data_IF_686137053137
#
_entry.id   IF_686137053137
#
_cell.length_a   1.000
_cell.length_b   1.000
_cell.length_c   1.000
_cell.angle_alpha   90.00
_cell.angle_beta   90.00
_cell.angle_gamma   90.00
#
_symmetry.space_group_name_H-M   'P 1'
#
loop_
_entity.id
_entity.type
_entity.pdbx_description
1 polymer ?
#
# COMPACT_ATOMS: atom_id res chain seq x y z
N UNK A 1 -12.50 52.65 -28.40
CA UNK A 1 -13.99 52.98 -28.45
C UNK A 1 -14.34 51.13 -27.50
N UNK A 2 -14.93 51.70 -26.57
CA UNK A 2 -15.98 50.73 -25.65
C UNK A 2 -17.23 50.54 -26.73
N UNK A 3 -17.96 49.38 -26.00
CA UNK A 3 -19.06 49.38 -24.77
C UNK A 3 -18.63 48.60 -23.78
N UNK A 4 -18.73 48.58 -22.44
CA UNK A 4 -19.86 49.15 -21.49
C UNK A 4 -20.59 47.56 -20.95
N UNK A 5 -20.62 47.57 -19.82
CA UNK A 5 -20.78 46.87 -18.81
C UNK A 5 -22.26 46.06 -18.88
N UNK A 6 -22.70 44.76 -18.48
CA UNK A 6 -23.52 44.23 -17.90
C UNK A 6 -23.36 43.60 -16.27
N UNK A 7 -23.64 44.06 -14.87
CA UNK A 7 -23.45 43.11 -14.25
C UNK A 7 -24.67 42.73 -13.69
N UNK A 8 -25.10 41.41 -13.42
CA UNK A 8 -26.50 40.84 -12.34
C UNK A 8 -26.03 40.33 -11.06
N UNK A 9 -26.13 41.03 -10.30
CA UNK A 9 -26.40 40.73 -8.32
C UNK A 9 -27.83 40.54 -8.56
N UNK A 10 -28.08 39.33 -8.05
CA UNK A 10 -29.28 38.62 -7.32
C UNK A 10 -29.23 38.66 -5.76
N UNK A 11 -29.36 39.42 -4.93
CA UNK A 11 -29.44 39.29 -3.49
C UNK A 11 -31.16 38.58 -3.22
N UNK A 12 -30.64 37.80 -1.53
CA UNK A 12 -31.28 37.68 -0.32
C UNK A 12 -32.27 36.52 0.10
N UNK A 13 -32.53 35.79 0.70
CA UNK A 13 -33.62 35.89 1.70
C UNK A 13 -33.18 34.69 2.72
N UNK A 14 -33.30 35.53 3.58
CA UNK A 14 -33.02 34.32 5.42
C UNK A 14 -34.03 33.59 5.45
N UNK A 15 -34.15 32.87 6.37
CA UNK A 15 -35.48 31.94 7.43
C UNK A 15 -34.94 31.63 8.68
N UNK A 16 -35.56 31.83 9.40
CA UNK A 16 -35.14 31.97 10.92
C UNK A 16 -35.47 30.56 11.94
N UNK A 17 -35.19 30.26 13.00
CA UNK A 17 -35.58 30.11 14.10
C UNK A 17 -37.28 29.26 14.35
N UNK A 18 -37.25 28.15 14.86
CA UNK A 18 -38.32 27.97 15.62
C UNK A 18 -37.48 27.09 17.23
N UNK A 19 -38.47 26.95 18.35
CA UNK A 19 -37.61 26.74 19.29
C UNK A 19 -38.53 25.39 19.73
N UNK A 20 -38.32 24.52 20.36
CA UNK A 20 -39.04 24.53 21.85
C UNK A 20 -39.30 22.77 22.50
N UNK A 21 -39.32 22.72 23.66
CA UNK A 21 -39.46 21.54 24.46
C UNK A 21 -38.92 20.29 24.45
N UNK A 22 -38.32 19.82 25.48
CA UNK A 22 -37.92 19.66 26.97
C UNK A 22 -39.18 18.91 27.33
N UNK A 23 -38.85 17.76 27.40
CA UNK A 23 -39.18 16.60 29.18
C UNK A 23 -38.05 15.78 29.42
N UNK A 24 -37.74 16.33 30.85
CA UNK A 24 -37.26 15.95 31.80
C UNK A 24 -37.77 14.59 32.14
N UNK A 25 -37.15 13.28 32.83
CA UNK A 25 -37.47 12.53 33.50
C UNK A 25 -36.53 12.05 34.13
N UNK A 26 -36.54 12.38 35.55
CA UNK A 26 -36.01 11.60 36.59
C UNK A 26 -35.96 10.17 37.00
N UNK A 27 -34.01 9.29 36.80
CA UNK A 27 -33.47 8.12 38.11
C UNK A 27 -35.11 7.02 38.27
N UNK A 28 -34.84 5.89 38.36
CA UNK A 28 -33.13 5.75 38.93
C UNK A 28 -32.51 4.28 39.15
N UNK A 29 -31.21 3.87 38.93
CA UNK A 29 -30.37 3.16 40.15
C UNK A 29 -30.22 1.69 39.29
N UNK A 30 -28.89 1.27 38.66
CA UNK A 30 -28.31 0.38 38.87
C UNK A 30 -26.55 0.62 39.11
N UNK A 31 -26.25 0.39 40.12
CA UNK A 31 -25.02 0.14 40.10
C UNK A 31 -24.24 -0.85 39.76
N UNK A 32 -23.47 -0.95 38.48
CA UNK A 32 -22.91 -1.94 38.26
C UNK A 32 -21.38 -1.51 38.24
N UNK A 33 -20.68 -2.31 39.12
CA UNK A 33 -18.91 -2.48 39.10
C UNK A 33 -18.17 -2.04 38.11
N UNK A 34 -17.27 -1.68 38.15
CA UNK A 34 -16.52 -0.50 37.36
C UNK A 34 -15.35 -1.68 37.14
N UNK A 35 -15.23 -2.43 36.11
CA UNK A 35 -14.20 -3.37 35.72
C UNK A 35 -13.25 -2.59 35.10
N UNK A 36 -12.25 -2.52 35.69
CA UNK A 36 -10.57 -2.01 35.44
C UNK A 36 -10.14 -2.58 34.14
N UNK A 37 -10.60 -2.04 33.28
CA UNK A 37 -10.24 -1.90 31.93
C UNK A 37 -8.94 -1.86 32.56
N UNK A 38 -7.77 -2.96 32.24
CA UNK A 38 -6.60 -2.52 32.10
C UNK A 38 -6.28 -1.61 30.57
N UNK A 39 -6.14 -0.32 30.33
CA UNK A 39 -5.46 0.07 29.27
C UNK A 39 -3.96 -1.05 28.96
N UNK A 40 -4.27 -1.91 28.02
CA UNK A 40 -2.86 -2.67 27.80
C UNK A 40 -2.28 -1.31 26.80
N UNK A 41 -1.07 -0.50 27.58
CA UNK A 41 -0.22 0.48 26.90
C UNK A 41 0.14 -0.05 25.41
N UNK A 42 -0.90 0.61 24.05
CA UNK A 42 -0.53 -0.04 22.82
C UNK A 42 1.08 -0.11 22.50
N UNK A 43 1.95 0.50 23.44
CA UNK A 43 3.90 0.86 23.64
C UNK A 43 4.03 -0.56 23.41
N UNK A 44 3.46 -1.51 23.65
CA UNK A 44 3.97 -2.79 24.04
C UNK A 44 4.45 -3.29 22.57
N UNK A 45 4.01 -3.08 21.06
CA UNK A 45 3.58 -4.04 20.32
C UNK A 45 4.97 -3.91 19.35
N UNK A 46 6.00 -3.07 19.69
CA UNK A 46 7.02 -3.12 18.86
C UNK A 46 8.47 -3.58 19.71
N UNK A 47 8.31 -4.69 21.21
CA UNK A 47 9.35 -4.86 21.68
C UNK A 47 9.05 -6.70 21.47
N UNK A 48 8.96 -6.90 19.87
CA UNK A 48 9.34 -7.94 19.73
C UNK A 48 10.58 -8.62 18.93
N UNK A 49 11.42 -9.52 19.68
CA UNK A 49 12.74 -9.32 19.49
C UNK A 49 13.98 -8.99 18.78
N UNK A 50 14.23 -7.88 19.45
CA UNK A 50 15.72 -7.36 18.75
C UNK A 50 16.90 -8.45 19.27
N UNK A 51 16.72 -9.45 19.16
CA UNK A 51 17.39 -10.36 19.35
C UNK A 51 18.62 -11.12 18.62
N UNK A 52 18.44 -10.04 16.92
CA UNK A 52 19.35 -10.27 15.85
C UNK A 52 19.54 -9.20 15.83
N UNK A 53 21.15 -8.93 16.38
CA UNK A 53 21.56 -8.03 17.11
C UNK A 53 22.30 -7.09 15.44
N UNK A 54 21.61 -6.77 14.62
CA UNK A 54 21.57 -5.77 13.37
C UNK A 54 20.71 -4.82 13.78
N UNK A 55 21.20 -3.50 12.82
CA UNK A 55 20.51 -2.19 12.85
C UNK A 55 18.83 -2.45 12.60
N UNK A 56 18.09 -1.38 13.71
CA UNK A 56 16.74 -1.82 12.79
C UNK A 56 16.28 -0.85 11.70
N UNK A 57 16.01 -1.86 10.72
CA UNK A 57 15.57 -0.79 9.52
C UNK A 57 14.51 -0.19 9.20
N UNK A 58 13.44 -0.18 10.30
CA UNK A 58 12.69 0.84 10.05
C UNK A 58 13.13 2.38 10.21
N UNK A 59 14.52 2.43 11.02
CA UNK A 59 15.24 3.48 11.83
C UNK A 59 16.50 3.77 10.69
N UNK A 60 16.66 2.83 10.18
CA UNK A 60 17.95 3.28 9.98
C UNK A 60 17.75 2.99 8.17
N UNK A 61 18.51 4.26 7.53
CA UNK A 61 18.23 4.11 6.67
C UNK A 61 19.22 3.40 5.74
N UNK A 62 19.15 2.77 4.12
CA UNK A 62 19.23 1.85 3.44
C UNK A 62 20.93 1.99 2.83
N UNK A 63 21.99 1.32 2.24
CA UNK A 63 23.38 1.28 2.08
C UNK A 63 23.14 2.62 0.79
N UNK A 64 23.78 3.48 0.99
CA UNK A 64 23.93 4.45 -0.09
C UNK A 64 23.91 3.71 -1.67
N UNK A 65 23.54 4.50 -2.43
CA UNK A 65 23.63 4.17 -4.04
C UNK A 65 23.76 5.02 -4.99
N UNK A 66 23.83 4.42 -6.22
CA UNK A 66 24.11 6.17 -7.31
C UNK A 66 22.62 5.68 -8.38
N UNK A 67 21.57 4.57 -7.34
CA UNK A 67 20.58 4.99 -8.33
C UNK A 67 19.34 4.55 -8.07
N UNK A 68 18.40 5.50 -8.38
CA UNK A 68 17.00 5.98 -7.78
C UNK A 68 15.75 5.83 -8.51
N UNK A 69 15.09 5.59 -7.94
CA UNK A 69 13.57 5.10 -8.52
C UNK A 69 12.25 6.44 -8.34
N UNK A 70 11.85 6.95 -9.36
CA UNK A 70 10.90 7.70 -8.95
C UNK A 70 9.46 7.53 -8.97
N UNK A 71 8.69 7.52 -7.69
CA UNK A 71 7.77 6.91 -7.39
C UNK A 71 6.49 7.99 -7.25
N UNK A 72 5.37 7.75 -7.67
CA UNK A 72 4.24 8.10 -7.39
C UNK A 72 3.32 7.59 -6.34
N UNK A 73 3.08 8.17 -5.32
CA UNK A 73 2.33 7.56 -4.10
C UNK A 73 1.33 8.54 -4.07
N UNK A 74 0.08 7.04 -4.78
CA UNK A 74 -1.36 8.22 -4.98
C UNK A 74 -2.37 7.37 -3.73
N UNK A 75 -2.87 8.34 -2.91
CA UNK A 75 -3.92 8.21 -1.69
C UNK A 75 -4.90 7.97 -2.63
N UNK A 76 -5.76 6.40 -2.09
CA UNK A 76 -7.05 6.21 -2.95
C UNK A 76 -7.85 7.14 -1.87
N UNK A 77 -9.35 7.25 -2.96
CA UNK A 77 -10.75 7.68 -2.35
C UNK A 77 -9.97 9.37 -2.61
N UNK A 78 -9.24 9.93 -2.37
CA UNK A 78 -9.28 11.87 -2.61
C UNK A 78 -8.67 12.14 -3.65
N UNK A 79 -9.61 12.48 -4.41
CA UNK A 79 -9.16 13.20 -5.64
C UNK A 79 -7.65 14.29 -5.22
N UNK A 80 -7.04 13.64 -6.44
CA UNK A 80 -5.91 14.75 -6.25
C UNK A 80 -4.92 14.64 -4.83
N UNK A 81 -4.69 13.57 -3.84
CA UNK A 81 -4.15 13.87 -2.58
C UNK A 81 -2.59 12.68 -3.91
N UNK A 82 -1.24 13.23 -3.56
CA UNK A 82 0.13 12.07 -3.64
C UNK A 82 0.35 12.93 -3.22
N UNK A 83 1.76 12.29 -3.72
CA UNK A 83 3.51 12.79 -3.40
C UNK A 83 3.66 11.89 -4.86
N UNK A 84 5.02 12.58 -5.34
CA UNK A 84 5.97 12.19 -6.07
C UNK A 84 7.04 12.17 -5.92
N UNK A 85 8.20 10.76 -5.34
CA UNK A 85 9.52 11.03 -4.74
C UNK A 85 10.33 10.11 -5.22
N UNK A 86 11.59 10.77 -5.16
CA UNK A 86 12.88 10.08 -5.47
C UNK A 86 13.49 9.07 -4.92
N UNK A 87 13.21 7.93 -4.54
CA UNK A 87 14.07 7.02 -3.51
C UNK A 87 15.05 6.51 -4.01
N UNK A 88 16.07 6.10 -3.09
CA UNK A 88 16.83 5.34 -3.44
C UNK A 88 16.02 3.09 -4.03
N UNK A 89 16.82 3.26 -4.82
CA UNK A 89 16.36 1.25 -5.37
C UNK A 89 16.67 0.35 -4.52
N UNK A 90 17.54 0.74 -2.96
CA UNK A 90 17.99 -0.45 -2.40
C UNK A 90 17.52 -0.10 -0.82
N UNK A 91 16.04 0.83 -1.09
CA UNK A 91 14.60 1.04 0.05
C UNK A 91 14.14 -0.29 -0.22
N UNK A 92 13.95 -1.11 1.31
CA UNK A 92 13.48 -2.48 1.44
C UNK A 92 11.86 -1.34 2.06
N UNK A 93 10.81 -2.73 2.09
CA UNK A 93 9.28 -2.21 2.65
C UNK A 93 9.09 -1.44 4.00
N UNK A 94 10.32 -1.69 4.58
CA UNK A 94 10.44 -1.13 6.25
C UNK A 94 10.63 0.27 5.76
N UNK A 95 11.63 0.85 5.09
CA UNK A 95 11.81 2.20 4.93
C UNK A 95 10.96 2.86 3.72
N UNK A 96 10.14 1.84 3.02
CA UNK A 96 9.02 2.38 2.20
C UNK A 96 8.32 2.46 2.94
N UNK A 97 7.65 1.51 4.49
CA UNK A 97 6.78 2.52 5.56
C UNK A 97 7.26 3.34 5.85
N UNK A 98 8.10 3.36 6.90
CA UNK A 98 8.38 4.60 7.38
C UNK A 98 8.38 5.92 6.38
N UNK A 99 9.10 6.17 5.25
CA UNK A 99 8.70 6.67 3.95
C UNK A 99 7.09 7.46 3.86
N UNK A 100 6.25 6.46 3.65
CA UNK A 100 4.60 6.40 3.68
C UNK A 100 3.89 7.51 5.04
N UNK A 101 4.70 7.12 6.04
CA UNK A 101 4.00 7.21 7.20
C UNK A 101 4.50 8.86 7.48
N UNK A 102 5.92 9.51 6.88
CA UNK A 102 6.08 10.35 6.79
C UNK A 102 5.28 11.36 5.90
N UNK A 103 5.39 10.88 4.69
CA UNK A 103 4.32 11.54 3.54
C UNK A 103 3.22 11.88 3.68
N UNK A 104 2.47 11.27 4.13
CA UNK A 104 0.87 11.35 4.31
C UNK A 104 0.49 11.71 6.34
N UNK A 105 1.55 11.90 7.01
CA UNK A 105 1.35 12.62 8.52
C UNK A 105 1.08 11.27 9.29
N UNK A 106 1.17 9.74 8.80
CA UNK A 106 0.26 8.95 9.60
C UNK A 106 1.43 8.63 11.25
N UNK A 107 0.99 8.11 12.30
CA UNK A 107 1.36 8.11 13.66
C UNK A 107 2.30 6.37 13.28
N UNK A 108 2.26 5.33 12.46
CA UNK A 108 3.42 4.19 12.67
C UNK A 108 2.78 3.46 13.31
N UNK A 109 1.59 3.71 14.01
CA UNK A 109 0.93 2.49 14.71
C UNK A 109 0.15 1.38 14.71
N UNK A 110 0.04 1.44 13.10
CA UNK A 110 -1.61 0.58 12.66
C UNK A 110 -0.47 -0.44 11.55
N UNK A 111 -1.52 -1.44 12.13
CA UNK A 111 -1.34 -2.36 11.09
C UNK A 111 -1.06 -2.08 9.74
N UNK A 112 -0.06 -2.57 8.79
CA UNK A 112 -0.04 -2.29 7.56
C UNK A 112 0.38 -3.93 6.78
N UNK A 113 -0.28 -3.90 5.60
CA UNK A 113 0.63 -4.57 4.75
C UNK A 113 0.73 -3.87 2.98
N UNK A 114 1.41 -4.80 2.16
CA UNK A 114 1.62 -4.48 0.74
C UNK A 114 1.69 -5.14 -0.02
N UNK A 115 1.18 -5.01 -1.29
CA UNK A 115 0.73 -6.24 -2.31
C UNK A 115 1.53 -6.04 -3.52
N UNK A 116 2.23 -6.90 -4.32
CA UNK A 116 3.08 -5.93 -5.54
C UNK A 116 2.16 -7.04 -6.34
N UNK A 117 2.48 -6.19 -7.57
CA UNK A 117 1.26 -7.32 -8.55
C UNK A 117 2.43 -5.87 -9.97
N UNK A 118 2.20 -7.05 -11.17
CA UNK A 118 2.68 -6.98 -12.32
C UNK A 118 1.24 -6.41 -13.64
N UNK A 119 1.15 -6.07 -14.43
CA UNK A 119 0.41 -6.08 -15.51
C UNK A 119 -0.47 -4.99 -14.90
N UNK A 120 0.21 -4.13 -14.44
CA UNK A 120 -0.44 -2.81 -13.69
C UNK A 120 -1.21 -1.77 -15.04
N UNK A 121 -2.67 -1.29 -14.51
CA UNK A 121 -3.26 -0.37 -15.72
C UNK A 121 -3.45 0.57 -14.74
N UNK A 122 -2.86 2.00 -15.40
CA UNK A 122 -3.43 3.37 -14.47
C UNK A 122 -4.27 4.21 -14.98
N UNK A 123 -5.02 4.96 -14.15
CA UNK A 123 -6.05 5.84 -14.91
C UNK A 123 -5.42 7.08 -15.29
N UNK A 124 -5.27 7.18 -16.51
CA UNK A 124 -4.37 8.52 -17.31
C UNK A 124 -5.31 9.49 -17.46
N UNK A 125 -6.32 9.45 -17.57
CA UNK A 125 -8.00 10.68 -18.51
C UNK A 125 -8.00 11.98 -17.05
N UNK A 126 -7.48 12.70 -17.36
CA UNK A 126 -7.60 13.69 -16.47
C UNK A 126 -9.28 13.67 -15.54
N UNK A 127 -10.04 13.93 -16.36
CA UNK A 127 -11.39 13.95 -16.13
C UNK A 127 -12.15 12.70 -15.12
N UNK A 128 -11.20 11.70 -14.81
CA UNK A 128 -11.21 10.54 -14.16
C UNK A 128 -10.57 11.15 -12.34
N UNK A 129 -12.11 10.89 -11.37
CA UNK A 129 -11.65 10.97 -10.56
C UNK A 129 -11.06 10.47 -9.47
N UNK A 130 -9.76 9.39 -9.95
CA UNK A 130 -9.11 8.45 -9.75
C UNK A 130 -7.53 8.25 -10.56
N UNK A 131 -7.44 9.50 -10.93
CA UNK A 131 -6.41 9.69 -11.57
C UNK A 131 -5.12 9.40 -11.01
N UNK A 132 -4.31 8.37 -11.36
CA UNK A 132 -3.35 7.91 -11.06
C UNK A 132 -2.79 7.15 -9.84
N UNK A 133 -4.45 6.26 -9.73
CA UNK A 133 -4.92 5.09 -9.23
C UNK A 133 -4.90 4.35 -10.34
N UNK A 134 -4.76 2.72 -9.61
CA UNK A 134 -4.26 1.44 -10.48
C UNK A 134 -6.13 1.43 -10.67
N UNK A 135 -6.00 1.21 -11.90
CA UNK A 135 -7.28 0.63 -12.08
C UNK A 135 -7.58 -0.80 -13.01
N UNK A 136 -6.31 -1.35 -13.11
CA UNK A 136 -6.49 -2.77 -13.30
C UNK A 136 -5.43 -3.38 -12.60
N UNK A 137 -4.79 -4.76 -11.99
CA UNK A 137 -3.45 -5.12 -11.95
C UNK A 137 -3.77 -6.84 -12.47
N UNK A 138 -2.48 -7.56 -12.33
CA UNK A 138 -2.52 -8.81 -12.47
C UNK A 138 -2.72 -9.82 -13.74
N UNK A 139 -1.08 -9.90 -13.65
CA UNK A 139 -1.22 -11.77 -14.40
C UNK A 139 0.18 -12.74 -13.27
N UNK A 140 -0.43 -13.82 -12.90
CA UNK A 140 0.34 -14.58 -12.26
C UNK A 140 1.41 -14.99 -13.15
N UNK A 141 2.42 -14.80 -12.61
CA UNK A 141 3.76 -15.74 -13.58
C UNK A 141 3.31 -17.29 -13.84
N UNK A 142 3.83 -17.75 -14.64
CA UNK A 142 3.56 -19.12 -15.19
C UNK A 142 4.73 -19.92 -13.62
N UNK A 143 3.82 -20.96 -13.61
CA UNK A 143 3.82 -22.07 -12.43
C UNK A 143 5.38 -22.65 -12.66
N UNK A 144 6.24 -22.69 -11.94
CA UNK A 144 7.62 -22.80 -12.15
C UNK A 144 7.69 -24.61 -12.59
N UNK A 145 7.90 -24.81 -13.31
CA UNK A 145 7.70 -26.23 -13.86
C UNK A 145 7.97 -27.46 -13.43
N UNK A 146 9.35 -27.04 -12.46
CA UNK A 146 10.20 -27.66 -10.82
C UNK A 146 9.81 -27.70 -9.66
N UNK A 147 8.91 -26.72 -9.59
CA UNK A 147 7.35 -26.60 -8.19
C UNK A 147 6.49 -27.88 -8.31
N UNK A 148 6.25 -28.00 -9.65
CA UNK A 148 5.14 -28.80 -9.82
C UNK A 148 5.41 -30.52 -9.76
N UNK A 149 6.68 -30.89 -9.20
CA UNK A 149 7.19 -31.96 -9.41
C UNK A 149 6.53 -33.08 -8.45
N UNK A 150 6.17 -32.41 -6.90
CA UNK A 150 5.62 -33.23 -5.81
C UNK A 150 4.12 -33.26 -5.71
N UNK A 151 3.65 -33.27 -7.06
CA UNK A 151 2.51 -33.05 -7.19
C UNK A 151 1.78 -34.43 -7.82
N UNK A 152 2.83 -35.59 -7.93
CA UNK A 152 2.47 -36.60 -8.87
C UNK A 152 1.65 -37.57 -7.98
N UNK A 153 0.95 -36.81 -6.98
CA UNK A 153 -0.17 -38.12 -6.56
C UNK A 153 -1.81 -37.50 -6.67
N UNK A 154 -1.76 -35.90 -7.39
CA UNK A 154 -3.36 -35.95 -7.44
C UNK A 154 -3.74 -36.67 -8.75
N UNK A 155 -5.04 -36.89 -9.24
CA UNK A 155 -5.01 -37.32 -10.31
C UNK A 155 -5.33 -36.56 -11.20
N UNK A 156 -5.30 -36.56 -12.55
CA UNK A 156 -5.10 -35.68 -13.91
C UNK A 156 -6.33 -34.93 -13.78
N UNK A 157 -7.23 -35.05 -13.34
CA UNK A 157 -8.38 -34.29 -13.52
C UNK A 157 -8.75 -33.35 -12.46
N UNK A 158 -8.25 -33.52 -11.17
CA UNK A 158 -7.52 -32.40 -10.34
C UNK A 158 -7.00 -31.67 -10.57
N UNK A 159 -5.81 -32.42 -11.12
CA UNK A 159 -5.22 -31.13 -11.68
C UNK A 159 -4.84 -30.57 -12.65
N UNK A 160 -6.09 -30.92 -13.33
CA UNK A 160 -6.32 -30.04 -14.26
C UNK A 160 -7.74 -28.67 -13.86
N UNK A 161 -8.24 -29.55 -12.82
CA UNK A 161 -9.65 -28.86 -12.24
C UNK A 161 -8.87 -27.84 -11.09
N UNK A 162 -8.29 -28.27 -10.73
CA UNK A 162 -7.01 -26.90 -9.33
C UNK A 162 -6.32 -25.90 -10.80
N UNK A 163 -5.65 -26.40 -12.29
CA UNK A 163 -4.99 -25.28 -12.94
C UNK A 163 -6.20 -24.47 -13.45
N UNK A 164 -7.32 -25.03 -14.00
CA UNK A 164 -8.25 -23.68 -14.44
C UNK A 164 -8.98 -23.15 -13.42
N UNK A 165 -9.35 -23.76 -12.09
CA UNK A 165 -9.67 -23.05 -11.12
C UNK A 165 -8.91 -21.71 -10.68
N UNK A 166 -7.00 -22.14 -10.82
CA UNK A 166 -6.40 -21.65 -10.14
C UNK A 166 -5.94 -20.22 -11.31
N UNK A 167 -6.10 -20.39 -12.69
CA UNK A 167 -6.13 -19.53 -14.00
C UNK A 167 -7.20 -18.35 -13.64
N UNK A 168 -8.41 -18.91 -13.25
CA UNK A 168 -9.45 -17.91 -14.11
C UNK A 168 -9.68 -17.24 -12.14
N UNK A 169 -9.53 -17.80 -11.37
CA UNK A 169 -9.31 -17.23 -9.49
C UNK A 169 -8.19 -16.16 -9.41
N UNK A 170 -7.11 -16.45 -10.06
CA UNK A 170 -5.61 -15.34 -9.67
C UNK A 170 -5.48 -14.69 -11.16
N UNK A 171 -6.01 -14.07 -12.19
CA UNK A 171 -5.92 -13.16 -12.78
C UNK A 171 -5.27 -11.93 -12.43
N UNK A 172 -6.02 -11.48 -10.73
CA UNK A 172 -5.92 -10.29 -10.27
C UNK A 172 -5.10 -10.27 -9.27
N UNK A 173 -4.46 -11.75 -8.84
CA UNK A 173 -3.87 -11.76 -7.72
C UNK A 173 -2.26 -11.38 -7.66
N UNK A 174 -1.81 -11.10 -6.34
CA UNK A 174 -0.64 -10.55 -6.04
C UNK A 174 0.83 -11.40 -6.08
N UNK A 175 1.80 -10.99 -6.34
CA UNK A 175 3.11 -11.69 -6.39
C UNK A 175 3.38 -11.67 -5.28
N UNK A 176 3.52 -10.75 -4.55
CA UNK A 176 3.99 -10.85 -3.30
C UNK A 176 2.80 -10.58 -2.01
N UNK A 177 3.34 -10.35 -0.98
CA UNK A 177 2.23 -10.11 0.12
C UNK A 177 3.48 -9.75 1.61
N UNK A 178 3.81 -8.41 1.38
CA UNK A 178 5.03 -8.08 1.74
C UNK A 178 4.18 -7.63 3.39
N UNK A 179 5.01 -8.14 4.72
CA UNK A 179 3.81 -8.43 6.01
C UNK A 179 4.99 -7.78 7.10
N UNK A 180 4.58 -6.87 7.88
CA UNK A 180 5.44 -6.01 9.19
C UNK A 180 6.16 -8.00 9.92
N UNK A 181 7.67 -7.42 10.26
CA UNK A 181 8.14 -8.77 10.56
C UNK A 181 7.38 -9.18 12.08
N UNK A 182 7.24 -10.24 12.20
CA UNK A 182 7.03 -11.37 12.88
C UNK A 182 5.84 -11.79 12.97
N UNK A 183 4.71 -11.05 12.06
CA UNK A 183 3.82 -11.63 11.56
C UNK A 183 3.26 -12.86 10.85
N UNK A 184 5.07 -13.24 9.95
CA UNK A 184 4.33 -14.56 9.29
C UNK A 184 4.24 -15.76 10.60
N UNK A 185 4.74 -15.49 11.81
CA UNK A 185 4.35 -16.97 12.59
C UNK A 185 2.95 -17.30 12.72
N UNK A 186 2.47 -18.70 12.03
CA UNK A 186 1.91 -19.63 12.98
C UNK A 186 1.06 -19.83 11.47
N UNK A 187 1.05 -19.89 10.27
CA UNK A 187 0.28 -20.29 9.34
C UNK A 187 0.75 -22.27 9.23
N UNK A 188 0.53 -23.14 9.85
CA UNK A 188 0.46 -24.28 9.52
C UNK A 188 -0.88 -24.88 9.83
N UNK A 189 -1.90 -24.57 8.84
CA UNK A 189 -3.20 -24.79 8.13
C UNK A 189 -3.27 -25.22 7.10
N UNK A 190 -3.40 -26.77 7.54
CA UNK A 190 -3.96 -27.52 6.56
C UNK A 190 -4.42 -27.75 5.05
N UNK A 191 -5.17 -26.35 4.82
CA UNK A 191 -6.43 -26.25 4.20
C UNK A 191 -6.45 -24.98 3.90
N UNK A 192 -6.10 -24.27 4.38
CA UNK A 192 -6.81 -23.01 4.65
C UNK A 192 -6.15 -21.36 4.13
N UNK A 193 -5.17 -21.93 3.49
CA UNK A 193 -4.14 -20.23 2.81
C UNK A 193 -3.55 -20.78 1.56
N UNK A 194 -4.54 -20.99 0.61
CA UNK A 194 -3.86 -21.42 -0.91
C UNK A 194 -3.53 -19.59 -1.29
N UNK A 195 -3.15 -18.85 -0.50
CA UNK A 195 -2.76 -17.87 -1.39
C UNK A 195 -1.38 -17.77 -2.55
N UNK A 196 -1.24 -17.15 -3.34
CA UNK A 196 -0.16 -17.63 -4.40
C UNK A 196 0.88 -16.64 -4.10
N UNK A 197 0.58 -16.20 -3.18
CA UNK A 197 1.88 -14.74 -3.00
C UNK A 197 2.77 -15.14 -2.39
N UNK A 198 3.89 -14.92 -2.75
CA UNK A 198 5.21 -15.32 -1.73
C UNK A 198 4.68 -14.38 -0.59
N UNK A 199 4.72 -14.90 0.87
CA UNK A 199 4.16 -14.07 1.91
C UNK A 199 5.83 -13.33 2.33
N UNK A 200 6.15 -12.72 2.51
CA UNK A 200 7.69 -11.46 2.90
C UNK A 200 7.42 -10.95 3.73
N UNK A 201 8.77 -10.73 4.94
CA UNK A 201 8.82 -9.98 5.98
C UNK A 201 9.26 -8.36 5.15
N UNK A 202 8.73 -7.20 5.40
CA UNK A 202 9.15 -6.02 5.02
C UNK A 202 10.33 -5.57 5.09
N UNK A 203 11.51 -6.08 6.01
CA UNK A 203 13.05 -5.90 5.66
C UNK A 203 13.81 -6.66 4.36
N UNK A 204 13.44 -8.05 4.00
CA UNK A 204 13.80 -8.96 3.43
C UNK A 204 13.42 -8.57 2.03
N UNK A 205 12.84 -7.68 1.63
CA UNK A 205 12.30 -7.08 -0.20
C UNK A 205 12.69 -5.68 -0.47
N UNK A 206 13.83 -5.36 -0.96
CA UNK A 206 13.84 -4.54 -1.47
C UNK A 206 13.33 -3.95 -2.74
N UNK A 207 13.13 -2.29 -3.01
CA UNK A 207 12.40 -1.86 -4.27
C UNK A 207 13.36 -2.08 -5.41
N UNK A 208 14.84 -2.83 -5.33
CA UNK A 208 15.45 -3.26 -6.49
C UNK A 208 14.97 -4.47 -7.03
N UNK A 209 14.55 -5.28 -6.28
CA UNK A 209 13.73 -6.76 -6.29
C UNK A 209 12.39 -6.53 -7.03
N UNK A 210 12.24 -5.97 -6.85
CA UNK A 210 10.71 -5.23 -7.78
C UNK A 210 10.86 -4.35 -8.83
N UNK A 211 12.21 -3.35 -9.04
CA UNK A 211 11.92 -2.56 -10.40
C UNK A 211 13.54 -2.62 -10.37
N UNK A 212 13.39 -2.67 -11.67
CA UNK A 212 14.81 -2.83 -11.95
C UNK A 212 15.61 -1.86 -13.21
N UNK A 213 16.32 -1.44 -13.47
CA UNK A 213 16.94 -0.26 -14.64
C UNK A 213 17.02 -1.20 -15.46
N UNK A 214 17.70 -2.50 -15.39
CA UNK A 214 17.46 -3.47 -16.40
C UNK A 214 16.04 -4.07 -16.36
N UNK A 215 14.81 -4.26 -17.61
CA UNK A 215 13.60 -4.61 -17.54
C UNK A 215 13.34 -6.43 -17.59
N UNK A 216 14.79 -6.55 -17.94
CA UNK A 216 14.80 -8.02 -17.74
C UNK A 216 14.70 -8.41 -16.59
N UNK A 217 15.45 -7.87 -15.81
CA UNK A 217 15.48 -8.54 -14.27
C UNK A 217 14.71 -7.96 -13.37
N UNK A 218 13.57 -7.05 -13.84
CA UNK A 218 12.63 -6.61 -13.28
C UNK A 218 11.68 -7.75 -12.82
N UNK A 219 10.17 -7.57 -11.88
CA UNK A 219 9.52 -8.56 -11.39
C UNK A 219 8.51 -9.41 -12.37
N UNK A 220 8.62 -8.37 -13.23
CA UNK A 220 7.47 -8.87 -14.52
C UNK A 220 8.71 -9.95 -15.39
N UNK A 221 9.64 -10.03 -15.18
CA UNK A 221 10.60 -10.49 -16.48
C UNK A 221 11.01 -10.49 -17.64
N UNK A 222 10.70 -9.26 -17.63
CA UNK A 222 10.89 -8.39 -19.30
C UNK A 222 10.05 -7.52 -19.49
N UNK A 223 8.90 -7.24 -18.75
CA UNK A 223 7.69 -6.04 -18.77
C UNK A 223 8.25 -4.94 -18.58
N UNK A 224 7.69 -3.54 -19.33
CA UNK A 224 7.98 -2.03 -18.30
C UNK A 224 7.77 -2.14 -17.16
N UNK A 225 8.91 -1.22 -16.47
CA UNK A 225 8.74 -0.94 -15.01
C UNK A 225 7.53 -0.32 -15.03
N UNK A 226 6.70 0.19 -15.38
CA UNK A 226 5.38 0.96 -15.79
C UNK A 226 4.15 0.37 -15.47
N UNK A 227 4.44 -1.62 -15.86
CA UNK A 227 3.08 -2.04 -15.85
C UNK A 227 3.08 -3.04 -13.89
N UNK A 228 4.10 -2.35 -13.32
CA UNK A 228 4.68 -2.87 -11.88
C UNK A 228 4.04 -1.66 -11.21
N UNK A 229 3.07 -2.54 -10.06
CA UNK A 229 2.49 -1.43 -9.11
C UNK A 229 2.02 -2.40 -7.77
N UNK A 230 2.57 -1.12 -6.59
CA UNK A 230 2.07 -1.73 -5.58
C UNK A 230 0.92 -1.14 -4.71
N UNK A 231 -0.20 -2.05 -3.75
CA UNK A 231 -1.02 -1.57 -3.09
C UNK A 231 -0.43 -1.50 -1.49
N UNK A 232 -0.86 -0.33 -0.94
CA UNK A 232 -0.32 -0.54 0.15
C UNK A 232 -1.41 0.10 1.47
N UNK A 233 -1.90 -1.13 1.79
CA UNK A 233 -3.30 -0.89 3.34
C UNK A 233 -2.48 -0.27 4.30
N UNK A 234 -3.19 0.60 4.54
CA UNK A 234 -2.83 1.17 6.28
C UNK A 234 -4.26 0.95 7.07
N UNK A 235 -3.65 0.70 8.37
CA UNK A 235 -4.73 -0.01 9.41
C UNK A 235 -5.54 -0.97 8.78
N UNK A 236 -5.41 -1.97 8.49
CA UNK A 236 -6.01 -3.26 8.41
C UNK A 236 -7.20 -3.10 8.63
N UNK A 237 -8.31 -2.91 8.08
CA UNK A 237 -9.79 -2.50 7.98
C UNK A 237 -10.31 -1.44 7.58
N UNK A 238 -9.80 -0.56 7.26
CA UNK A 238 -9.66 1.17 7.02
C UNK A 238 -9.40 1.20 5.45
N UNK A 239 -9.92 2.21 5.32
CA UNK A 239 -9.82 2.59 3.74
C UNK A 239 -8.65 3.25 2.96
N UNK A 240 -7.61 2.86 4.22
CA UNK A 240 -6.46 4.28 3.64
C UNK A 240 -5.50 3.34 2.95
N UNK A 241 -5.68 2.79 2.11
CA UNK A 241 -4.84 2.68 0.08
C UNK A 241 -4.23 3.34 -0.42
N UNK A 242 -2.89 3.39 -0.25
CA UNK A 242 -1.96 4.09 -1.42
C UNK A 242 -1.31 2.98 -2.57
N UNK A 243 -2.14 3.57 -3.58
CA UNK A 243 -1.44 3.11 -4.91
C UNK A 243 0.37 3.25 -5.16
N UNK A 244 1.38 3.00 -5.75
CA UNK A 244 2.59 3.26 -5.75
C UNK A 244 3.14 2.44 -7.29
N UNK A 245 3.14 3.46 -7.81
CA UNK A 245 3.55 3.03 -9.26
C UNK A 245 5.15 4.26 -9.72
N UNK A 246 5.80 3.65 -10.36
CA UNK A 246 6.67 4.49 -11.17
C UNK A 246 5.97 5.82 -11.67
N UNK A 247 6.55 6.99 -11.58
CA UNK A 247 6.30 8.43 -12.35
C UNK A 247 7.71 8.63 -12.41
N UNK A 248 8.20 8.84 -13.94
CA UNK A 248 9.80 9.34 -14.25
C UNK A 248 10.70 8.54 -14.37
N UNK A 249 10.73 7.12 -14.05
CA UNK A 249 11.69 6.28 -14.39
C UNK A 249 12.63 6.09 -13.14
N UNK A 250 14.03 5.90 -13.43
CA UNK A 250 15.37 5.35 -12.67
C UNK A 250 15.92 6.78 -13.10
N UNK A 251 17.07 7.47 -11.88
CA UNK A 251 17.76 8.21 -12.29
C UNK A 251 19.28 7.71 -11.36
N UNK A 252 20.60 8.04 -12.05
CA UNK A 252 21.36 8.09 -11.76
C UNK A 252 22.28 9.10 -11.04
N UNK A 253 22.86 9.49 -10.02
CA UNK A 253 23.45 10.24 -9.21
C UNK A 253 25.03 9.72 -9.71
N UNK A 254 26.15 10.65 -10.01
CA UNK A 254 26.75 11.26 -9.62
C UNK A 254 27.89 10.65 -8.23
N UNK A 255 27.00 11.02 -7.17
CA UNK A 255 27.87 10.51 -6.03
C UNK A 255 26.55 9.68 -5.16
N UNK A 256 27.10 8.68 -4.28
CA UNK A 256 25.87 7.42 -3.78
C UNK A 256 25.41 8.13 -2.89
N UNK A 257 24.35 8.21 -2.53
CA UNK A 257 22.85 8.98 -1.42
C UNK A 257 22.61 7.69 -0.74
N UNK A 258 21.37 8.12 0.25
CA UNK A 258 20.35 7.55 0.44
C UNK A 258 19.47 8.56 0.73
N UNK A 259 19.39 9.87 0.42
CA UNK A 259 18.31 10.77 0.67
C UNK A 259 17.34 10.54 -0.16
N UNK A 260 15.91 11.02 -0.28
CA UNK A 260 14.88 11.23 -0.31
C UNK A 260 14.49 12.48 -1.16
N UNK A 261 13.93 12.50 -2.59
CA UNK A 261 13.68 13.75 -3.12
C UNK A 261 12.28 14.03 -3.60
N UNK A 262 11.34 14.56 -2.46
CA UNK A 262 9.64 15.33 -2.60
C UNK A 262 9.84 15.88 -4.46
N UNK A 263 9.55 15.62 -5.34
CA UNK A 263 9.56 16.12 -6.50
C UNK A 263 8.38 16.85 -6.41
N UNK A 264 7.39 16.17 -6.23
CA UNK A 264 5.81 17.06 -6.00
C UNK A 264 5.04 16.58 -4.83
N UNK A 265 3.95 17.43 -4.15
CA UNK A 265 2.90 17.10 -3.12
C UNK A 265 1.81 17.75 -3.83
N UNK A 266 1.08 16.93 -3.34
CA UNK A 266 -0.63 17.71 -3.63
C UNK A 266 -1.74 17.35 -3.03
N UNK A 267 -2.50 18.15 -2.72
CA UNK A 267 -3.84 17.65 -1.78
C UNK A 267 -3.09 17.53 -0.40
N UNK A 268 -4.00 17.87 0.74
CA UNK A 268 -3.59 17.63 2.26
C UNK A 268 -4.55 16.31 2.60
N UNK A 269 -3.92 16.12 3.76
CA UNK A 269 -4.33 14.58 4.21
C UNK A 269 -5.07 14.98 5.26
#
# INVERSE_FOLDING_TARGET
MAPSETSVLVNKRPRSLSEASGKENDAPGASISAGKKRRVDADAFYSSESDRGGPDLYTTFPAPTNDYIQLRFQLQRFKGVYRTVQVPITYTFANLHTLLQYLFGWSGRRSHRTRVYTNVEIYTSQSAKQVGCIKKKGQVPEYPAELARDDAHLSEELQEVLRTRFEIENRDAAIYEVVAVGKNKGGRGYFGDYSWHYKVEDPELALSDIWNVDEEENLSGGESNETIGLIYDYEINSSWSVDITVDGGFYHSETPGNDIHVMAAKGAV
#
